data_IF_233880958085
#
_entry.id   IF_233880958085
#
_cell.length_a   1.000
_cell.length_b   1.000
_cell.length_c   1.000
_cell.angle_alpha   90.00
_cell.angle_beta   90.00
_cell.angle_gamma   90.00
#
_symmetry.space_group_name_H-M   'P 1'
#
loop_
_entity.id
_entity.type
_entity.pdbx_description
1 polymer ?
#
# COMPACT_ATOMS: atom_id res chain seq x y z
N UNK A 1 -25.61 13.14 20.66
CA UNK A 1 -24.61 11.86 21.46
C UNK A 1 -24.50 10.91 20.37
N UNK A 2 -25.80 10.09 20.04
CA UNK A 2 -25.55 8.80 19.13
C UNK A 2 -25.30 9.54 17.92
N UNK A 3 -25.24 10.52 17.32
CA UNK A 3 -24.86 11.32 16.41
C UNK A 3 -23.77 11.12 16.13
N UNK A 4 -23.25 11.66 17.17
CA UNK A 4 -21.33 11.59 17.45
C UNK A 4 -20.85 10.19 17.41
N UNK A 5 -21.64 9.37 18.26
CA UNK A 5 -21.44 7.80 18.90
C UNK A 5 -21.47 7.68 17.45
N UNK A 6 -21.95 7.72 16.48
CA UNK A 6 -22.60 6.85 15.23
C UNK A 6 -21.38 7.58 14.12
N UNK A 7 -20.80 8.31 13.87
CA UNK A 7 -19.71 8.78 13.62
C UNK A 7 -18.47 8.46 13.92
N UNK A 8 -18.22 8.53 15.19
CA UNK A 8 -17.26 7.79 15.55
C UNK A 8 -17.19 6.33 15.39
N UNK A 9 -18.28 5.79 15.60
CA UNK A 9 -18.14 4.19 15.32
C UNK A 9 -18.29 4.09 13.35
N UNK A 10 -18.08 4.65 12.48
CA UNK A 10 -17.93 4.76 11.68
C UNK A 10 -16.59 4.66 11.28
N UNK A 11 -15.95 5.70 11.79
CA UNK A 11 -14.62 5.55 11.64
C UNK A 11 -13.55 4.62 12.36
N UNK A 12 -14.04 4.06 13.02
CA UNK A 12 -13.48 3.29 14.15
C UNK A 12 -13.57 1.91 13.20
N UNK A 13 -14.79 1.47 12.45
CA UNK A 13 -15.14 0.80 11.87
C UNK A 13 -14.47 0.34 10.68
N UNK A 14 -14.31 1.38 9.98
CA UNK A 14 -13.44 0.93 8.73
C UNK A 14 -12.29 1.64 8.62
N UNK A 15 -11.65 0.73 8.80
CA UNK A 15 -10.29 0.62 8.52
C UNK A 15 -10.31 -0.60 7.39
N UNK A 16 -8.92 -0.43 6.49
CA UNK A 16 -8.98 -1.04 5.07
C UNK A 16 -8.24 -2.59 5.67
N UNK A 17 -8.23 -3.70 5.07
CA UNK A 17 -7.47 -4.71 5.28
C UNK A 17 -6.89 -4.89 4.79
N UNK A 18 -5.39 -5.07 5.05
CA UNK A 18 -3.93 -5.51 4.55
C UNK A 18 -3.73 -6.36 4.50
N UNK A 19 -2.94 -6.86 4.04
CA UNK A 19 -1.82 -8.31 3.35
C UNK A 19 -0.56 -7.34 3.63
N UNK A 20 0.05 -7.77 4.47
CA UNK A 20 1.76 -7.27 4.72
C UNK A 20 2.66 -8.51 3.83
N UNK A 21 3.32 -8.19 2.94
CA UNK A 21 4.19 -8.79 2.27
C UNK A 21 5.80 -8.58 2.82
N UNK A 22 6.42 -9.43 3.09
CA UNK A 22 7.89 -9.36 2.94
C UNK A 22 8.91 -10.84 2.17
N UNK A 23 10.10 -10.08 1.81
CA UNK A 23 10.56 -10.84 1.15
C UNK A 23 11.99 -10.97 1.68
N UNK A 24 12.41 -12.10 2.11
CA UNK A 24 14.14 -12.26 2.41
C UNK A 24 14.80 -12.26 1.54
N UNK A 25 15.68 -11.51 1.57
CA UNK A 25 16.85 -11.55 0.11
C UNK A 25 17.64 -11.67 0.44
N UNK A 26 18.62 -12.39 -0.29
CA UNK A 26 20.53 -12.89 -0.29
C UNK A 26 20.87 -11.92 0.89
N UNK A 27 21.86 -12.64 1.99
CA UNK A 27 22.00 -11.75 2.82
C UNK A 27 21.52 -11.19 4.31
N UNK A 28 20.30 -11.69 3.73
CA UNK A 28 18.86 -11.06 5.29
C UNK A 28 18.89 -12.31 5.76
N UNK A 29 18.46 -12.29 7.44
CA UNK A 29 17.52 -12.87 7.66
C UNK A 29 16.07 -13.09 7.89
N UNK A 30 15.06 -14.38 8.41
CA UNK A 30 14.12 -14.44 8.10
C UNK A 30 14.00 -13.10 9.08
N UNK A 31 14.44 -13.10 10.88
CA UNK A 31 14.56 -12.25 11.81
C UNK A 31 14.22 -10.49 10.84
N UNK A 32 14.75 -10.35 10.77
CA UNK A 32 15.24 -9.13 9.96
C UNK A 32 13.97 -8.56 8.97
N UNK A 33 13.70 -10.01 8.62
CA UNK A 33 11.89 -9.76 7.58
C UNK A 33 10.88 -9.35 8.72
N UNK A 34 10.45 -10.49 9.61
CA UNK A 34 9.80 -9.95 10.62
C UNK A 34 9.69 -8.72 11.62
N UNK A 35 11.24 -8.37 11.67
CA UNK A 35 11.28 -7.07 12.77
C UNK A 35 10.63 -5.62 11.77
N UNK A 36 10.91 -6.21 10.12
CA UNK A 36 10.54 -5.35 9.28
C UNK A 36 8.60 -5.10 9.16
N UNK A 37 8.41 -6.51 9.16
CA UNK A 37 6.80 -6.53 9.12
C UNK A 37 6.13 -5.92 10.39
N UNK A 38 6.59 -6.22 11.57
CA UNK A 38 6.34 -5.47 12.42
C UNK A 38 6.27 -4.54 12.64
N UNK A 39 7.30 -3.49 12.27
CA UNK A 39 7.22 -2.02 12.06
C UNK A 39 6.57 -1.25 10.92
N UNK A 40 6.58 -2.12 9.90
CA UNK A 40 5.07 -2.25 8.86
C UNK A 40 3.89 -2.29 9.49
N UNK A 41 3.74 -3.03 10.27
CA UNK A 41 2.26 -3.19 10.86
C UNK A 41 1.82 -1.78 11.50
N UNK A 42 2.90 -1.21 12.60
CA UNK A 42 2.75 -0.23 12.80
C UNK A 42 2.81 1.19 12.62
N UNK A 43 3.38 1.19 10.85
CA UNK A 43 3.13 2.21 10.53
C UNK A 43 1.81 2.14 9.44
N UNK A 44 1.14 0.88 8.82
CA UNK A 44 -0.13 0.32 8.76
C UNK A 44 -1.19 1.25 9.54
N UNK A 45 -1.09 0.86 11.20
CA UNK A 45 -1.94 0.93 12.00
C UNK A 45 -2.16 2.53 12.21
N UNK A 46 -0.75 3.19 11.98
CA UNK A 46 -0.88 4.89 12.36
C UNK A 46 -1.62 5.14 10.86
N UNK A 47 -1.73 4.78 9.54
CA UNK A 47 -2.42 5.09 8.62
C UNK A 47 -3.59 5.07 8.61
N UNK A 48 -4.07 4.34 9.64
CA UNK A 48 -5.71 4.06 9.23
C UNK A 48 -6.18 2.86 9.06
N UNK A 49 -5.12 2.04 8.97
CA UNK A 49 -5.42 0.31 8.24
C UNK A 49 -4.95 -0.60 9.18
N UNK A 50 -5.59 -2.16 9.37
CA UNK A 50 -5.27 -3.02 10.02
C UNK A 50 -4.45 -4.30 9.20
N UNK A 51 -3.14 -4.52 10.02
CA UNK A 51 -2.90 -6.39 9.20
C UNK A 51 -3.76 -7.54 9.43
N UNK A 52 -4.43 -7.80 8.66
CA UNK A 52 -5.26 -8.79 8.33
C UNK A 52 -4.73 -10.05 8.33
N UNK A 53 -3.63 -10.07 7.25
CA UNK A 53 -2.35 -11.42 7.10
C UNK A 53 -1.20 -10.73 6.44
N UNK A 54 -0.10 -11.69 6.52
CA UNK A 54 1.32 -11.75 6.19
C UNK A 54 1.93 -12.92 5.45
N UNK A 55 2.45 -12.24 4.46
CA UNK A 55 3.53 -13.24 4.11
C UNK A 55 4.52 -13.22 3.65
N UNK A 56 5.60 -14.02 3.95
CA UNK A 56 6.98 -13.83 3.23
C UNK A 56 7.46 -15.06 2.25
N UNK A 57 8.66 -14.84 1.65
CA UNK A 57 9.24 -15.60 0.92
C UNK A 57 10.71 -15.63 1.19
N UNK A 58 11.45 -16.15 0.96
CA UNK A 58 13.00 -15.95 0.66
C UNK A 58 13.03 -16.19 -0.57
N UNK A 59 13.97 -15.33 -0.85
CA UNK A 59 14.49 -15.52 -2.55
C UNK A 59 16.20 -14.75 -2.36
N UNK A 60 17.03 -15.07 -3.32
CA UNK A 60 18.31 -14.75 -3.57
C UNK A 60 17.98 -12.95 -4.50
N UNK A 61 16.98 -13.08 -5.13
CA UNK A 61 16.98 -11.55 -5.75
C UNK A 61 15.42 -11.43 -5.71
N UNK A 62 14.97 -10.17 -6.11
CA UNK A 62 13.64 -9.95 -6.46
C UNK A 62 12.97 -10.03 -8.01
N UNK A 63 12.29 -10.62 -7.77
CA UNK A 63 11.34 -11.02 -9.05
C UNK A 63 11.62 -10.28 -10.18
N UNK A 64 11.86 -9.71 -11.04
CA UNK A 64 11.81 -8.59 -12.04
C UNK A 64 10.07 -7.91 -12.44
N UNK A 65 9.37 -8.72 -12.43
CA UNK A 65 7.95 -8.57 -12.68
C UNK A 65 6.77 -8.56 -11.53
N UNK A 66 7.24 -9.21 -10.45
CA UNK A 66 6.58 -9.17 -9.24
C UNK A 66 6.68 -8.76 -7.86
N UNK A 67 8.18 -8.71 -7.93
CA UNK A 67 9.00 -8.79 -7.05
C UNK A 67 9.23 -10.36 -5.96
N UNK A 68 7.93 -10.76 -5.82
CA UNK A 68 8.00 -12.47 -5.40
C UNK A 68 7.73 -13.46 -6.59
N UNK A 69 7.92 -14.44 -6.15
CA UNK A 69 7.84 -15.58 -6.77
C UNK A 69 6.36 -16.06 -7.62
N UNK A 70 6.24 -16.36 -8.76
CA UNK A 70 4.58 -16.14 -9.46
C UNK A 70 3.85 -16.91 -8.31
N UNK A 71 4.71 -18.18 -8.07
CA UNK A 71 3.75 -19.12 -6.87
C UNK A 71 3.40 -18.70 -5.85
N UNK A 72 3.91 -17.43 -5.28
CA UNK A 72 3.63 -17.04 -4.03
C UNK A 72 2.49 -15.53 -4.74
N UNK A 73 2.68 -15.36 -5.56
CA UNK A 73 1.19 -14.11 -6.43
C UNK A 73 0.13 -14.36 -6.14
N UNK A 74 0.45 -16.25 -6.64
CA UNK A 74 -1.08 -16.83 -6.26
C UNK A 74 -1.62 -17.32 -5.15
N UNK A 75 -0.69 -17.61 -4.31
CA UNK A 75 -0.91 -17.74 -2.91
C UNK A 75 -1.42 -16.02 -1.72
N UNK A 76 -0.74 -15.33 -2.70
CA UNK A 76 -0.94 -13.74 -2.49
C UNK A 76 -2.40 -13.59 -2.72
N UNK A 77 -2.86 -13.48 -3.41
CA UNK A 77 -3.86 -13.53 -4.50
C UNK A 77 -5.02 -14.67 -3.86
N UNK A 78 -4.72 -15.88 -3.55
CA UNK A 78 -5.80 -16.43 -2.73
C UNK A 78 -6.18 -16.07 -1.37
N UNK A 79 -5.00 -15.47 -0.93
CA UNK A 79 -5.34 -15.19 0.68
C UNK A 79 -5.85 -13.48 0.81
N UNK A 80 -5.34 -12.67 -0.35
CA UNK A 80 -6.41 -11.47 -0.34
C UNK A 80 -7.88 -11.79 -0.27
N UNK A 81 -8.54 -13.08 -1.39
CA UNK A 81 -9.80 -13.51 -1.72
C UNK A 81 -10.20 -13.85 -0.15
N UNK A 82 -9.45 -14.70 0.43
CA UNK A 82 -10.09 -15.36 1.66
C UNK A 82 -10.52 -14.41 2.88
N UNK A 83 -9.61 -13.46 2.60
CA UNK A 83 -9.81 -12.56 3.94
C UNK A 83 -10.33 -11.11 3.53
N UNK A 84 -10.76 -11.19 2.22
CA UNK A 84 -11.41 -9.93 1.51
C UNK A 84 -10.23 -8.86 2.03
N UNK A 85 -9.39 -8.81 1.63
CA UNK A 85 -7.74 -7.59 1.60
C UNK A 85 -8.43 -6.59 0.66
N UNK A 86 -8.44 -5.36 1.06
CA UNK A 86 -8.54 -3.84 0.37
C UNK A 86 -6.82 -3.68 -0.89
N UNK A 87 -5.88 -4.06 0.25
CA UNK A 87 -4.63 -3.35 -0.14
C UNK A 87 -3.42 -4.62 0.58
N UNK A 88 -2.43 -4.69 -0.47
CA UNK A 88 -1.32 -5.22 0.17
C UNK A 88 -0.21 -4.33 0.09
N UNK A 89 0.50 -4.78 1.31
CA UNK A 89 1.92 -3.73 1.53
C UNK A 89 3.13 -4.41 1.45
N UNK A 90 4.22 -4.06 0.88
CA UNK A 90 4.88 -4.83 0.57
C UNK A 90 6.13 -4.24 1.53
N UNK A 91 7.02 -4.70 2.35
CA UNK A 91 7.79 -3.96 3.32
C UNK A 91 9.24 -3.32 2.36
N UNK A 92 9.49 -4.58 1.20
CA UNK A 92 10.91 -3.51 0.56
C UNK A 92 9.89 -2.71 -0.90
N UNK A 93 11.03 -2.36 -1.17
CA UNK A 93 10.40 -1.04 -2.50
C UNK A 93 10.27 -1.68 -3.64
N UNK A 94 8.94 -1.26 -4.42
CA UNK A 94 8.90 -1.70 -5.52
C UNK A 94 9.10 -1.01 -6.80
N UNK A 95 9.27 -1.53 -7.85
CA UNK A 95 9.56 -0.94 -9.03
C UNK A 95 8.04 -0.17 -9.16
N UNK A 96 7.82 0.89 -10.07
CA UNK A 96 6.97 1.04 -10.82
C UNK A 96 6.38 -0.04 -11.93
N UNK A 97 6.64 -0.81 -12.18
CA UNK A 97 6.65 -1.91 -12.79
C UNK A 97 6.10 -3.58 -12.02
N UNK A 98 6.87 -3.48 -10.94
CA UNK A 98 6.48 -4.41 -10.26
C UNK A 98 5.13 -4.01 -9.60
N UNK A 99 4.57 -2.96 -9.13
CA UNK A 99 3.05 -2.79 -8.53
C UNK A 99 2.63 -2.48 -9.62
N UNK A 100 2.54 -2.33 -10.77
CA UNK A 100 1.47 -2.47 -11.73
C UNK A 100 1.09 -3.98 -12.27
N UNK A 101 2.25 -4.62 -12.02
CA UNK A 101 1.77 -5.71 -12.57
C UNK A 101 0.85 -6.51 -11.20
N UNK A 102 1.53 -6.31 -10.49
CA UNK A 102 0.80 -6.95 -8.80
C UNK A 102 -0.36 -6.39 -8.77
N UNK A 103 -0.97 -5.24 -9.10
CA UNK A 103 -2.17 -4.48 -9.31
C UNK A 103 -2.91 -5.54 -10.23
N UNK A 104 -2.78 -5.46 -11.29
CA UNK A 104 -3.37 -6.10 -12.21
C UNK A 104 -3.79 -7.44 -11.93
N UNK A 105 -2.75 -8.28 -11.37
CA UNK A 105 -3.09 -9.78 -11.19
C UNK A 105 -4.22 -10.12 -10.17
N UNK A 106 -3.51 -9.20 -8.59
CA UNK A 106 -4.33 -9.62 -7.47
C UNK A 106 -5.54 -8.27 -7.69
N UNK A 107 -5.80 -7.64 -8.94
CA UNK A 107 -7.29 -6.94 -8.63
C UNK A 107 -7.32 -5.77 -7.45
N UNK A 108 -6.27 -5.51 -6.93
CA UNK A 108 -6.29 -4.92 -5.47
C UNK A 108 -5.06 -3.78 -5.68
N UNK A 109 -5.17 -2.61 -4.94
CA UNK A 109 -3.99 -1.51 -4.48
C UNK A 109 -2.67 -2.83 -4.19
N UNK A 110 -1.54 -2.15 -4.89
CA UNK A 110 -0.29 -2.91 -3.88
C UNK A 110 0.87 -1.85 -4.12
N UNK A 111 0.98 -1.51 -2.64
CA UNK A 111 1.82 -0.15 -2.31
C UNK A 111 2.70 -1.19 -1.29
N UNK A 112 3.91 -0.05 -1.24
CA UNK A 112 5.05 -0.42 -0.43
C UNK A 112 5.20 0.17 1.13
N UNK A 113 6.52 0.28 1.61
CA UNK A 113 6.70 0.80 2.62
C UNK A 113 6.56 2.42 2.49
N UNK A 114 7.27 2.89 1.29
CA UNK A 114 7.45 4.17 1.11
C UNK A 114 6.15 5.02 0.84
N UNK A 115 5.10 4.14 0.30
CA UNK A 115 3.24 4.66 0.18
C UNK A 115 3.17 4.83 1.13
N UNK A 116 3.12 3.95 1.97
CA UNK A 116 2.40 4.27 3.85
C UNK A 116 3.52 5.36 4.59
N UNK A 117 4.24 5.44 4.33
CA UNK A 117 5.20 6.69 4.72
C UNK A 117 4.47 7.99 4.65
N UNK A 118 4.67 8.19 3.43
CA UNK A 118 4.10 9.68 2.68
C UNK A 118 2.68 9.83 2.93
N UNK A 119 1.42 8.59 2.83
CA UNK A 119 0.50 8.51 3.51
C UNK A 119 0.49 9.45 4.91
N UNK A 120 1.22 9.16 5.73
CA UNK A 120 1.66 9.24 7.07
C UNK A 120 2.13 10.96 6.93
N UNK A 121 2.50 11.30 6.40
CA UNK A 121 3.25 12.55 6.38
C UNK A 121 1.78 13.17 5.97
N UNK A 122 1.23 12.78 4.67
CA UNK A 122 0.30 13.64 4.11
C UNK A 122 -0.83 14.42 5.26
N UNK A 123 -1.23 13.12 6.29
CA UNK A 123 -1.92 13.26 6.92
C UNK A 123 -1.98 14.47 8.12
N UNK A 124 -0.34 14.25 8.41
CA UNK A 124 0.83 15.34 9.49
C UNK A 124 1.13 16.37 8.96
N UNK A 125 0.80 16.60 7.69
CA UNK A 125 1.48 18.04 7.46
C UNK A 125 0.33 19.17 7.68
N UNK A 126 0.58 20.35 8.48
CA UNK A 126 -0.25 21.35 8.86
C UNK A 126 0.40 22.79 8.37
N UNK A 127 1.93 23.10 7.94
CA UNK A 127 2.15 24.28 7.46
C UNK A 127 2.29 24.13 6.20
N UNK A 128 2.42 25.37 5.55
CA UNK A 128 1.91 25.63 4.08
C UNK A 128 3.60 24.97 3.92
N UNK A 129 4.78 25.25 4.06
CA UNK A 129 5.87 24.36 3.87
C UNK A 129 5.93 23.02 3.87
N UNK A 130 5.37 22.55 5.09
CA UNK A 130 5.49 21.25 5.13
C UNK A 130 4.51 20.30 4.22
N UNK A 131 3.58 20.75 3.75
CA UNK A 131 2.07 20.26 2.84
C UNK A 131 3.21 20.25 1.47
N UNK A 132 4.14 21.97 1.08
CA UNK A 132 4.67 21.18 -0.08
C UNK A 132 5.96 20.14 -0.29
N UNK A 133 6.89 19.87 1.08
CA UNK A 133 7.56 19.35 1.13
C UNK A 133 7.05 17.57 0.65
N UNK A 134 5.98 17.56 1.35
CA UNK A 134 5.06 16.26 1.34
C UNK A 134 4.74 16.24 0.34
N UNK A 135 4.17 17.10 -0.25
CA UNK A 135 3.40 17.17 -2.11
C UNK A 135 4.29 16.75 -2.86
N UNK A 136 5.91 17.20 -3.05
CA UNK A 136 6.82 17.60 -3.70
C UNK A 136 7.47 15.86 -3.47
N UNK A 137 7.50 15.51 -2.51
CA UNK A 137 7.63 13.94 -2.28
C UNK A 137 7.10 13.06 -3.12
N UNK A 138 5.59 13.27 -2.50
CA UNK A 138 4.13 12.15 -3.46
C UNK A 138 4.70 12.73 -4.76
N UNK A 139 4.50 13.39 -5.60
CA UNK A 139 4.81 13.29 -6.87
C UNK A 139 6.01 12.87 -7.50
N UNK A 140 7.67 12.87 -6.53
CA UNK A 140 8.55 11.90 -7.02
C UNK A 140 8.11 10.57 -7.09
N UNK A 141 7.36 10.62 -6.10
CA UNK A 141 7.01 8.65 -5.91
C UNK A 141 5.63 8.49 -7.20
N UNK A 142 4.92 9.00 -7.16
CA UNK A 142 3.83 8.94 -8.30
C UNK A 142 4.11 9.43 -9.58
N UNK A 143 4.96 9.99 -10.14
CA UNK A 143 5.67 10.58 -11.40
C UNK A 143 5.38 9.48 -12.61
N UNK A 144 6.65 8.58 -11.96
CA UNK A 144 6.97 7.04 -12.46
C UNK A 144 6.05 6.55 -13.03
N UNK A 145 4.84 5.62 -11.57
CA UNK A 145 3.97 4.88 -11.62
C UNK A 145 2.94 5.91 -12.54
N UNK A 146 2.82 7.19 -12.40
CA UNK A 146 2.00 7.67 -13.19
C UNK A 146 1.50 7.05 -14.84
N UNK A 147 3.09 7.35 -14.69
CA UNK A 147 3.46 7.58 -16.63
C UNK A 147 2.97 6.04 -17.04
N UNK A 148 3.61 4.87 -16.24
CA UNK A 148 3.38 3.66 -16.75
C UNK A 148 1.93 3.55 -16.67
N UNK A 149 1.18 3.82 -15.33
CA UNK A 149 0.33 3.54 -15.71
C UNK A 149 -1.14 4.44 -16.57
N UNK A 150 -0.39 5.24 -17.24
CA UNK A 150 -1.02 5.77 -18.54
C UNK A 150 -0.56 5.07 -19.67
N UNK A 151 0.54 5.04 -19.86
CA UNK A 151 0.97 4.13 -20.81
C UNK A 151 0.36 2.58 -21.04
N UNK A 152 0.02 1.75 -20.31
CA UNK A 152 -0.45 0.56 -20.19
C UNK A 152 -1.97 0.74 -20.50
N UNK A 153 -2.53 1.92 -20.03
CA UNK A 153 -4.02 1.90 -20.78
C UNK A 153 -4.89 2.66 -20.13
N UNK A 154 -5.27 3.54 -20.91
CA UNK A 154 -5.86 4.74 -20.32
C UNK A 154 -7.20 4.24 -19.65
N UNK A 155 -7.84 3.13 -19.55
CA UNK A 155 -8.68 2.36 -18.72
C UNK A 155 -8.60 2.41 -17.26
N UNK A 156 -7.53 2.27 -17.05
CA UNK A 156 -6.77 2.49 -15.59
C UNK A 156 -7.33 3.69 -14.89
N UNK A 157 -8.03 4.68 -15.53
CA UNK A 157 -8.09 5.63 -14.69
C UNK A 157 -8.65 5.47 -13.25
N UNK A 158 -9.35 4.23 -12.44
CA UNK A 158 -9.82 4.63 -11.52
C UNK A 158 -9.20 3.78 -10.82
N UNK A 159 -8.29 3.17 -11.43
CA UNK A 159 -7.11 2.37 -10.34
C UNK A 159 -5.23 3.30 -9.99
N UNK A 160 -4.84 2.71 -8.90
CA UNK A 160 -3.48 2.98 -8.83
C UNK A 160 -3.99 4.43 -7.81
N UNK A 161 -2.89 4.68 -7.27
CA UNK A 161 -2.09 5.52 -6.54
C UNK A 161 -1.72 7.02 -7.69
N UNK A 162 -0.89 6.62 -8.77
CA UNK A 162 -1.38 7.26 -9.92
C UNK A 162 -2.06 8.59 -10.55
N UNK A 163 -3.71 7.91 -10.44
CA UNK A 163 -4.91 8.60 -10.35
C UNK A 163 -5.29 9.37 -9.15
N UNK A 164 -4.65 9.60 -8.13
CA UNK A 164 -5.24 9.93 -7.31
C UNK A 164 -4.91 11.43 -6.87
N UNK A 165 -5.22 12.69 -6.52
CA UNK A 165 -4.86 13.48 -5.80
C UNK A 165 -3.63 13.81 -4.91
N UNK A 166 -2.87 15.03 -5.20
CA UNK A 166 -1.93 14.70 -3.86
C UNK A 166 -2.25 14.63 -2.90
N UNK A 167 -1.54 13.74 -1.52
CA UNK A 167 -2.18 13.32 -0.52
C UNK A 167 -2.92 12.24 -0.57
N UNK A 168 -3.33 11.52 -1.34
CA UNK A 168 -4.00 10.47 -1.25
C UNK A 168 -3.58 9.51 -1.30
N UNK A 169 -4.29 8.63 -0.93
CA UNK A 169 -4.06 7.22 -1.22
C UNK A 169 -5.16 6.66 -1.10
N UNK A 170 -4.86 4.71 -1.48
CA UNK A 170 -6.27 3.90 -1.31
C UNK A 170 -6.50 4.07 -0.09
N UNK A 171 -6.23 4.10 1.22
CA UNK A 171 -6.24 4.42 1.98
C UNK A 171 -7.13 5.38 2.65
N UNK A 172 -6.98 6.46 2.27
CA UNK A 172 -7.15 8.05 2.66
C UNK A 172 -8.59 7.61 1.63
N UNK A 173 -8.92 7.15 0.37
CA UNK A 173 -9.65 7.36 -0.85
C UNK A 173 -10.68 6.78 -0.06
N UNK A 174 -10.95 5.53 0.36
CA UNK A 174 -11.60 4.68 1.08
C UNK A 174 -12.45 4.75 2.18
N UNK A 175 -11.29 5.53 3.16
CA UNK A 175 -11.98 6.06 4.50
C UNK A 175 -12.90 7.55 3.80
N UNK A 176 -12.37 8.15 2.86
CA UNK A 176 -13.43 9.30 2.67
C UNK A 176 -14.98 8.65 1.92
N UNK A 177 -14.50 7.74 1.12
CA UNK A 177 -16.42 7.14 0.57
C UNK A 177 -16.91 6.41 1.72
N UNK A 178 -16.61 6.30 3.01
CA UNK A 178 -17.60 5.86 3.77
C UNK A 178 -18.10 6.54 4.69
N UNK A 179 -17.54 7.84 4.99
CA UNK A 179 -17.61 8.95 5.33
C UNK A 179 -18.65 10.00 4.17
#
# INVERSE_FOLDING_TARGET
YQEALGATLIERTFRERIVLVGVTLGGHTDEDTEEGLDELSLLVDTAGADEAARITQRRDTPDNAFYIGKGKVEELKEVCLAIDADTVVFDNELTPGQQYNLERVLGRTALDRTAVILDIFAQNAHTQEGKAQVELAMLRYRLPRLRRGAKAGLSQQGGGIGTRGPGETRLETDRRRIM
#
